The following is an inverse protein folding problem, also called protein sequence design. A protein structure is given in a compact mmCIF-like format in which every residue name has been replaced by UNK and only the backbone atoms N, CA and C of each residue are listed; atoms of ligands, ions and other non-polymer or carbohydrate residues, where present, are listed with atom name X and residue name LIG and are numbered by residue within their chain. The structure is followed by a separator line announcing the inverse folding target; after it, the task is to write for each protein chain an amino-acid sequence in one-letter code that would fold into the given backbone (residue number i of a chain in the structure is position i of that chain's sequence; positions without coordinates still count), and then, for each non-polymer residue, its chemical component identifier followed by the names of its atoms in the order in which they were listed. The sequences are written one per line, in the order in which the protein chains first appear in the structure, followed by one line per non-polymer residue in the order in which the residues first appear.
data_IF_839187232942
#
_entry.id   IF_839187232942
#
_cell.length_a   1.000
_cell.length_b   1.000
_cell.length_c   1.000
_cell.angle_alpha   90.00
_cell.angle_beta   90.00
_cell.angle_gamma   90.00
#
_symmetry.space_group_name_H-M   'P 1'
#
loop_
_entity.id
_entity.type
_entity.pdbx_description
1 polymer ?
#
# COMPACT_ATOMS: atom_id res chain seq x y z
N UNK A 1 -5.18 -20.31 -3.64
CA UNK A 1 -6.18 -20.33 -2.78
C UNK A 1 -7.41 -20.75 -3.32
N UNK A 2 -8.38 -22.04 -2.88
CA UNK A 2 -9.05 -22.97 -3.06
C UNK A 2 -10.38 -22.32 -2.16
N UNK A 3 -11.20 -22.05 -2.87
CA UNK A 3 -12.69 -21.63 -1.84
C UNK A 3 -13.97 -22.77 -2.92
N UNK A 4 -15.03 -22.65 -2.34
CA UNK A 4 -16.17 -23.12 -2.79
C UNK A 4 -16.25 -22.80 -4.41
N UNK A 5 -15.48 -21.90 -4.90
CA UNK A 5 -16.24 -21.57 -6.57
C UNK A 5 -14.76 -22.07 -7.45
N UNK A 6 -13.60 -22.84 -6.75
CA UNK A 6 -12.63 -23.37 -6.97
C UNK A 6 -11.19 -22.29 -6.83
N UNK A 7 -10.15 -22.79 -7.83
CA UNK A 7 -8.86 -22.39 -7.59
C UNK A 7 -9.17 -21.20 -8.05
N UNK A 8 -8.73 -19.97 -7.12
CA UNK A 8 -8.78 -18.71 -7.21
C UNK A 8 -7.69 -18.11 -8.52
N UNK A 9 -8.46 -17.31 -9.54
CA UNK A 9 -7.96 -16.97 -10.47
C UNK A 9 -6.57 -16.32 -10.59
N UNK A 10 -5.56 -16.24 -11.46
CA UNK A 10 -4.36 -15.63 -11.14
C UNK A 10 -4.50 -14.53 -11.81
N UNK A 11 -4.96 -14.34 -12.39
CA UNK A 11 -5.65 -12.62 -13.44
C UNK A 11 -5.65 -11.75 -11.64
N UNK A 12 -7.01 -12.26 -11.10
CA UNK A 12 -7.57 -11.27 -9.62
C UNK A 12 -6.45 -11.26 -9.04
N UNK A 13 -5.71 -12.53 -8.39
CA UNK A 13 -4.71 -12.30 -7.23
C UNK A 13 -3.34 -11.21 -8.15
N UNK A 14 -3.27 -11.25 -9.30
CA UNK A 14 -2.10 -10.06 -9.55
C UNK A 14 -2.93 -8.82 -9.87
N UNK A 15 -4.15 -8.57 -10.05
CA UNK A 15 -4.53 -7.39 -10.01
C UNK A 15 -4.77 -6.63 -8.43
N UNK A 16 -4.94 -7.63 -7.33
CA UNK A 16 -4.52 -6.91 -5.79
C UNK A 16 -3.40 -6.74 -5.57
N UNK A 17 -2.44 -7.63 -6.12
CA UNK A 17 -0.54 -7.04 -6.16
C UNK A 17 -0.64 -5.63 -6.46
N UNK A 18 -0.85 -5.70 -7.81
CA UNK A 18 -0.73 -4.80 -8.45
C UNK A 18 -1.12 -3.09 -7.99
N UNK A 19 -2.16 -3.46 -7.48
CA UNK A 19 -3.16 -1.97 -6.82
C UNK A 19 -2.50 -1.90 -5.51
N UNK A 20 -2.65 -2.87 -5.20
CA UNK A 20 -2.40 -2.31 -3.05
C UNK A 20 -1.25 -2.95 -2.93
N UNK A 21 0.04 -3.15 -3.25
CA UNK A 21 1.54 -3.23 -2.79
C UNK A 21 1.86 -2.31 -3.94
N UNK A 22 2.01 -2.93 -5.33
CA UNK A 22 2.62 -2.17 -6.41
C UNK A 22 2.53 -0.63 -6.07
N UNK A 23 1.39 -0.55 -6.69
CA UNK A 23 0.78 0.75 -6.78
C UNK A 23 1.04 2.14 -4.97
N UNK A 24 0.51 1.19 -4.36
CA UNK A 24 0.99 1.61 -3.13
C UNK A 24 2.74 2.25 -2.97
N UNK A 25 3.22 1.44 -3.54
CA UNK A 25 4.81 1.88 -3.02
C UNK A 25 5.20 2.73 -4.58
N UNK A 26 4.82 2.39 -5.13
CA UNK A 26 4.74 3.57 -6.87
C UNK A 26 4.68 4.83 -6.08
N UNK A 27 3.57 4.90 -5.29
CA UNK A 27 2.96 6.18 -4.55
C UNK A 27 4.04 7.08 -4.15
N UNK A 28 4.21 6.44 -2.74
CA UNK A 28 5.34 6.63 -2.10
C UNK A 28 6.60 6.69 -2.58
N UNK A 29 7.23 6.35 -3.07
CA UNK A 29 8.89 6.44 -4.04
C UNK A 29 8.66 7.91 -4.77
N UNK A 30 7.75 8.11 -5.05
CA UNK A 30 7.50 9.47 -5.83
C UNK A 30 7.02 10.32 -4.72
N UNK A 31 6.10 10.63 -4.39
CA UNK A 31 5.75 11.32 -3.07
C UNK A 31 6.90 11.87 -2.06
N UNK A 32 7.61 10.78 -1.81
CA UNK A 32 8.70 11.04 -1.01
C UNK A 32 9.70 11.79 -1.71
N UNK A 33 10.15 11.26 -2.85
CA UNK A 33 10.93 12.61 -3.51
C UNK A 33 10.70 13.93 -3.48
N UNK A 34 9.12 14.04 -3.84
CA UNK A 34 8.59 15.75 -3.64
C UNK A 34 9.01 16.38 -2.34
N UNK A 35 8.39 14.88 -1.72
CA UNK A 35 8.32 15.78 0.29
C UNK A 35 10.21 16.03 0.26
N UNK A 36 11.10 15.90 0.13
CA UNK A 36 12.76 16.15 0.66
C UNK A 36 13.33 17.33 -0.20
N UNK A 37 12.33 17.89 -1.28
CA UNK A 37 12.57 19.35 -1.64
C UNK A 37 11.44 20.45 -1.10
N UNK A 38 11.00 19.99 -0.10
CA UNK A 38 9.90 20.87 0.76
C UNK A 38 10.77 21.86 1.84
N UNK A 39 11.24 23.06 2.31
CA UNK A 39 11.24 23.20 3.68
C UNK A 39 10.88 22.67 4.86
N UNK A 40 11.47 22.97 5.74
CA UNK A 40 10.81 22.33 6.93
C UNK A 40 9.85 23.57 7.70
N UNK A 41 9.03 23.18 8.02
CA UNK A 41 8.39 24.84 8.83
C UNK A 41 9.11 24.79 10.42
N UNK A 42 8.90 25.80 10.45
CA UNK A 42 9.84 26.69 11.72
C UNK A 42 9.12 25.77 13.11
N UNK A 43 8.18 25.11 12.87
CA UNK A 43 7.40 24.56 13.91
C UNK A 43 7.17 23.08 14.22
N UNK A 44 8.17 22.57 13.39
CA UNK A 44 8.10 20.98 12.69
C UNK A 44 9.29 20.28 12.85
N UNK A 45 10.22 19.23 12.89
CA UNK A 45 11.20 18.56 12.16
C UNK A 45 11.02 17.85 11.30
N UNK A 46 9.72 17.66 10.84
CA UNK A 46 9.62 16.48 9.67
C UNK A 46 9.13 17.49 8.40
N UNK A 47 9.42 16.97 7.80
CA UNK A 47 8.97 17.24 5.73
C UNK A 47 7.61 17.37 5.44
N UNK A 48 6.78 16.04 6.16
CA UNK A 48 5.37 15.67 6.01
C UNK A 48 5.69 13.70 6.14
N UNK A 49 4.58 13.54 6.31
CA UNK A 49 4.04 12.37 6.90
C UNK A 49 2.92 11.64 5.67
N UNK A 50 3.71 9.94 5.30
CA UNK A 50 2.91 9.24 4.85
C UNK A 50 2.28 8.30 5.70
N UNK A 51 0.84 7.85 5.10
CA UNK A 51 0.07 7.31 5.64
C UNK A 51 -0.78 5.97 4.88
N UNK A 52 -0.08 4.72 5.18
CA UNK A 52 -0.72 3.62 4.42
C UNK A 52 -1.98 2.76 5.00
N UNK A 53 -3.02 1.94 4.17
CA UNK A 53 -3.80 1.41 4.61
C UNK A 53 -3.54 0.33 4.84
N UNK A 54 -3.26 -0.42 5.56
CA UNK A 54 -3.29 -2.03 5.62
C UNK A 54 -5.16 -2.41 5.71
N UNK A 55 -4.74 -3.93 6.37
CA UNK A 55 -5.72 -4.29 6.73
C UNK A 55 -5.23 -5.92 7.83
N UNK A 56 -6.14 -6.16 8.78
CA UNK A 56 -5.95 -6.86 9.99
C UNK A 56 -5.78 -8.05 9.12
N UNK A 57 -6.53 -8.55 8.15
CA UNK A 57 -6.08 -9.22 7.22
C UNK A 57 -4.81 -10.34 6.78
N UNK A 58 -3.69 -8.90 6.70
CA UNK A 58 -2.09 -9.02 6.94
C UNK A 58 -2.02 -10.25 7.45
N UNK A 59 -2.67 -10.22 8.92
CA UNK A 59 -2.32 -11.15 10.31
C UNK A 59 -3.31 -12.56 10.51
N UNK A 60 -4.45 -12.26 9.88
CA UNK A 60 -5.17 -13.60 10.42
C UNK A 60 -5.94 -14.43 8.87
N UNK A 61 -4.85 -13.47 7.44
CA UNK A 61 -6.39 -13.74 6.67
C UNK A 61 -7.68 -13.60 6.36
N UNK A 62 -8.05 -13.44 4.87
CA UNK A 62 -9.39 -12.65 5.18
C UNK A 62 -10.38 -13.91 5.22
N UNK A 63 -10.77 -13.35 6.46
CA UNK A 63 -12.11 -14.34 6.73
C UNK A 63 -13.53 -14.07 6.01
N UNK A 64 -13.21 -15.37 4.83
CA UNK A 64 -14.40 -15.40 3.27
C UNK A 64 -13.93 -16.50 2.85
#
# INVERSE_FOLDING_TARGET
MVNKQGVMPLEEFRHVIEVNLIGTFNVMRIAVQAMQQLSIPDDSEERGVIINTASIAAFEGQIG
#
